data_IF_141581812702
#
_entry.id   IF_141581812702
#
_cell.length_a   1.000
_cell.length_b   1.000
_cell.length_c   1.000
_cell.angle_alpha   90.00
_cell.angle_beta   90.00
_cell.angle_gamma   90.00
#
_symmetry.space_group_name_H-M   'P 1'
#
loop_
_entity.id
_entity.type
_entity.pdbx_description
1 polymer ?
#
# COMPACT_ATOMS: atom_id res chain seq x y z
N UNK A 1 9.26 15.40 4.84
CA UNK A 1 9.11 15.52 6.03
C UNK A 1 9.80 14.27 6.55
N UNK A 2 11.01 14.56 7.20
CA UNK A 2 11.67 13.76 7.98
C UNK A 2 11.96 13.90 9.33
N UNK A 3 10.83 14.15 10.03
CA UNK A 3 11.18 14.02 11.37
C UNK A 3 11.11 12.17 12.55
N UNK A 4 11.55 11.31 11.39
CA UNK A 4 10.95 10.09 12.01
C UNK A 4 12.43 9.78 13.07
N UNK A 5 13.48 10.92 12.60
CA UNK A 5 14.62 10.17 13.30
C UNK A 5 14.59 10.94 14.79
N UNK A 6 13.85 11.76 14.79
CA UNK A 6 13.50 12.65 16.24
C UNK A 6 13.28 12.35 17.77
N UNK A 7 12.20 10.99 16.98
CA UNK A 7 11.57 10.41 18.10
C UNK A 7 11.94 8.59 18.17
N UNK A 8 11.90 8.17 19.12
CA UNK A 8 11.89 6.78 19.34
C UNK A 8 10.52 6.05 19.73
N UNK A 9 9.31 7.15 19.47
CA UNK A 9 7.64 6.27 19.30
C UNK A 9 7.48 5.92 18.29
N UNK A 10 7.28 4.76 18.17
CA UNK A 10 7.00 3.84 16.76
C UNK A 10 5.67 4.13 16.69
N UNK A 11 4.76 4.39 17.35
CA UNK A 11 3.26 4.62 17.10
C UNK A 11 3.11 5.39 15.71
N UNK A 12 3.84 6.27 14.75
CA UNK A 12 3.62 6.91 13.97
C UNK A 12 3.60 5.79 12.79
N UNK A 13 4.16 4.56 12.71
CA UNK A 13 4.17 3.19 12.20
C UNK A 13 2.87 2.73 11.71
N UNK A 14 1.84 2.92 13.02
CA UNK A 14 0.44 2.55 12.80
C UNK A 14 0.17 1.93 14.36
N UNK A 15 -1.40 1.56 14.14
CA UNK A 15 -2.14 0.88 15.53
C UNK A 15 -3.02 -0.47 15.08
N UNK A 16 -3.86 -0.92 15.55
CA UNK A 16 -5.21 -1.52 15.47
C UNK A 16 -6.28 -1.02 16.32
N UNK A 17 -6.92 -0.80 15.56
CA UNK A 17 -8.44 0.56 16.43
C UNK A 17 -9.23 -0.97 16.71
N UNK A 18 -9.19 -1.40 18.06
CA UNK A 18 -9.94 -2.62 18.58
C UNK A 18 -11.26 -2.58 18.17
N UNK A 19 -11.58 -1.07 18.57
CA UNK A 19 -13.12 -0.87 18.86
C UNK A 19 -13.59 -0.14 17.55
N UNK A 20 -13.06 -0.75 16.56
CA UNK A 20 -13.64 -0.26 15.32
C UNK A 20 -14.53 -1.31 15.01
N UNK A 21 -15.76 -1.34 14.79
CA UNK A 21 -16.70 -1.86 13.85
C UNK A 21 -16.46 -2.89 12.94
N UNK A 22 -15.73 -2.42 12.09
CA UNK A 22 -15.62 -2.57 10.77
C UNK A 22 -14.30 -4.48 10.73
N UNK A 23 -13.58 -4.16 12.26
CA UNK A 23 -12.86 -4.94 12.53
C UNK A 23 -13.60 -6.73 12.53
N UNK A 24 -12.33 -7.30 11.77
CA UNK A 24 -11.46 -7.25 10.90
C UNK A 24 -12.09 -6.97 9.66
N UNK A 25 -11.09 -6.05 8.67
CA UNK A 25 -11.63 -5.07 8.03
C UNK A 25 -11.49 -6.22 6.47
N UNK A 26 -10.39 -6.75 6.41
CA UNK A 26 -10.28 -7.73 5.96
C UNK A 26 -9.71 -9.08 6.21
N UNK A 27 -10.15 -10.13 5.16
CA UNK A 27 -9.47 -11.56 5.70
C UNK A 27 -8.55 -11.84 5.47
N UNK A 28 -7.56 -12.90 5.79
CA UNK A 28 -6.56 -13.22 5.76
C UNK A 28 -5.19 -12.41 6.52
N UNK A 29 -5.62 -11.38 6.94
CA UNK A 29 -4.72 -10.82 7.83
C UNK A 29 -4.49 -11.74 8.99
N UNK A 30 -2.71 -11.96 9.08
CA UNK A 30 -2.41 -13.18 9.81
C UNK A 30 -1.78 -12.58 11.27
N UNK A 31 -1.33 -10.95 11.14
CA UNK A 31 -0.62 -9.83 12.19
C UNK A 31 -1.85 -8.70 12.89
N UNK A 32 -1.17 -7.81 13.73
CA UNK A 32 -2.08 -6.46 14.01
C UNK A 32 -2.09 -5.73 12.97
N UNK A 33 -3.69 -5.46 12.53
CA UNK A 33 -3.81 -4.67 11.71
C UNK A 33 -3.26 -3.02 11.80
N UNK A 34 -3.13 -2.26 10.33
CA UNK A 34 -2.48 -0.90 10.69
C UNK A 34 -3.87 0.31 9.87
N UNK A 35 -4.70 0.58 10.82
CA UNK A 35 -5.71 1.05 10.77
C UNK A 35 -5.16 2.64 10.48
N UNK A 36 -3.41 3.41 10.27
CA UNK A 36 -3.33 4.14 9.35
C UNK A 36 -3.59 4.48 7.90
N UNK A 37 -3.43 2.96 7.44
CA UNK A 37 -4.20 2.74 6.24
C UNK A 37 -5.48 2.17 5.68
N UNK A 38 -6.46 2.52 6.46
CA UNK A 38 -8.01 2.36 6.26
C UNK A 38 -7.97 2.70 4.84
N UNK A 39 -7.22 4.01 4.15
CA UNK A 39 -7.87 3.80 3.12
C UNK A 39 -6.33 3.55 2.30
N UNK A 40 -6.24 3.48 1.19
CA UNK A 40 -4.96 2.82 0.38
C UNK A 40 -4.07 4.04 0.10
N UNK A 41 -3.03 4.09 0.63
CA UNK A 41 -2.22 5.25 0.59
C UNK A 41 -1.30 5.27 -0.90
N UNK A 42 -1.76 4.18 -1.37
CA UNK A 42 -1.19 3.64 -3.05
C UNK A 42 -2.48 3.60 -4.39
N UNK A 43 -3.41 4.42 -3.60
CA UNK A 43 -4.72 3.99 -4.79
C UNK A 43 -4.84 5.31 -6.16
N UNK A 44 -3.59 6.35 -5.92
CA UNK A 44 -3.41 6.67 -7.35
C UNK A 44 -2.15 6.53 -8.21
N UNK A 45 -1.33 5.38 -7.25
CA UNK A 45 -0.06 5.17 -7.54
C UNK A 45 0.08 3.88 -8.54
N UNK A 46 1.11 3.44 -9.01
CA UNK A 46 1.47 2.12 -9.51
C UNK A 46 1.52 1.07 -7.89
N UNK A 47 1.27 -0.05 -8.19
CA UNK A 47 1.20 -0.84 -6.92
C UNK A 47 1.43 -2.30 -7.23
N UNK A 48 2.01 -3.15 -6.44
CA UNK A 48 1.47 -5.13 -6.55
C UNK A 48 0.69 -5.13 -6.03
N UNK A 49 -0.43 -4.44 -5.24
CA UNK A 49 -1.65 -4.80 -4.93
C UNK A 49 -2.56 -5.83 -5.39
N UNK A 50 -3.30 -6.26 -5.40
CA UNK A 50 -4.00 -6.98 -5.98
C UNK A 50 -5.46 -6.65 -6.49
N UNK A 51 -5.47 -4.91 -7.11
CA UNK A 51 -6.86 -4.47 -6.92
C UNK A 51 -7.21 -4.81 -8.65
N UNK A 52 -8.55 -4.58 -8.40
CA UNK A 52 -9.36 -5.23 -9.85
C UNK A 52 -9.55 -3.57 -10.24
N UNK A 53 -10.23 -3.14 -11.35
CA UNK A 53 -10.66 -2.07 -11.95
C UNK A 53 -11.60 -1.58 -11.93
N UNK A 54 -12.62 -0.51 -11.67
CA UNK A 54 -14.02 -0.57 -12.04
C UNK A 54 -14.24 1.09 -12.65
N UNK A 55 -15.42 1.21 -13.34
CA UNK A 55 -15.67 3.17 -13.52
C UNK A 55 -17.01 3.20 -12.79
N UNK A 56 -16.37 4.22 -11.73
CA UNK A 56 -17.23 4.88 -10.77
C UNK A 56 -18.71 5.58 -11.30
N UNK A 57 -19.64 5.75 -10.39
CA UNK A 57 -20.41 6.42 -10.89
C UNK A 57 -20.59 8.11 -11.22
N UNK A 58 -19.46 8.76 -11.54
CA UNK A 58 -18.91 9.58 -12.52
C UNK A 58 -18.22 9.42 -13.47
N UNK A 59 -18.28 8.11 -14.10
CA UNK A 59 -17.57 7.80 -15.31
C UNK A 59 -16.13 7.63 -15.08
N UNK A 60 -15.47 7.41 -13.91
CA UNK A 60 -14.25 8.04 -14.06
C UNK A 60 -13.44 6.51 -13.20
N UNK A 61 -12.22 5.61 -13.78
CA UNK A 61 -11.76 4.84 -13.82
C UNK A 61 -10.90 4.53 -12.48
N UNK A 62 -11.38 4.02 -11.37
CA UNK A 62 -10.95 3.88 -10.29
C UNK A 62 -10.19 2.43 -10.11
N UNK A 63 -9.55 1.88 -8.89
CA UNK A 63 -9.08 1.08 -8.47
C UNK A 63 -9.81 0.27 -7.32
N UNK A 64 -10.41 -0.80 -7.46
CA UNK A 64 -10.83 -1.20 -6.24
C UNK A 64 -9.67 -2.28 -5.35
N UNK A 65 -9.24 -1.85 -4.14
CA UNK A 65 -8.92 -2.42 -3.54
C UNK A 65 -9.23 -2.55 -2.41
N UNK A 66 -10.22 -3.34 -2.45
CA UNK A 66 -11.24 -4.01 -1.26
C UNK A 66 -10.46 -5.40 -0.63
N UNK A 67 -9.78 -6.66 -1.98
CA UNK A 67 -9.32 -7.61 -1.76
C UNK A 67 -7.58 -7.58 -1.27
N UNK A 68 -6.99 -6.18 -1.36
CA UNK A 68 -5.81 -5.90 -0.95
C UNK A 68 -5.49 -6.12 0.44
N UNK A 69 -4.45 -6.73 0.95
CA UNK A 69 -4.04 -6.82 2.26
C UNK A 69 -2.74 -6.33 2.82
N UNK A 70 -1.69 -5.50 2.05
CA UNK A 70 -0.72 -5.16 1.66
C UNK A 70 -0.56 -4.17 3.03
N UNK A 71 -1.14 -3.31 2.83
CA UNK A 71 -1.48 -1.87 3.63
C UNK A 71 -1.56 -2.94 5.17
N UNK A 72 -2.32 -3.62 5.47
CA UNK A 72 -3.01 -3.86 6.94
C UNK A 72 -2.50 -5.17 7.25
N UNK A 73 -1.72 -5.87 6.99
CA UNK A 73 -0.97 -7.03 7.47
C UNK A 73 0.14 -6.94 8.44
N UNK A 74 0.17 -6.42 10.00
CA UNK A 74 1.45 -5.83 10.54
C UNK A 74 1.50 -4.73 10.11
N UNK A 75 1.24 -3.73 11.56
CA UNK A 75 1.72 -2.09 11.17
C UNK A 75 3.08 -1.88 10.64
N UNK A 76 4.07 -2.93 11.07
CA UNK A 76 5.60 -2.62 10.91
C UNK A 76 5.48 -2.67 9.36
N UNK A 77 5.18 -3.54 8.96
CA UNK A 77 5.10 -4.59 7.80
C UNK A 77 4.81 -3.77 6.78
N UNK A 78 3.54 -3.38 7.27
CA UNK A 78 2.89 -2.43 6.28
C UNK A 78 3.19 -0.91 5.83
N UNK A 79 3.96 -0.30 7.40
CA UNK A 79 4.41 0.96 7.11
C UNK A 79 5.84 0.90 6.23
N UNK A 80 6.55 -0.03 6.23
CA UNK A 80 7.95 -0.31 5.72
C UNK A 80 7.63 -0.33 3.83
N UNK A 81 6.52 -1.08 3.98
CA UNK A 81 6.00 -1.30 2.60
C UNK A 81 5.41 -0.15 1.60
N UNK A 82 4.99 0.75 2.32
CA UNK A 82 3.89 2.47 1.74
C UNK A 82 5.37 3.04 1.81
N UNK A 83 6.09 3.14 2.63
CA UNK A 83 7.31 4.27 2.72
C UNK A 83 8.26 3.72 1.86
N UNK A 84 8.26 2.55 1.40
CA UNK A 84 8.86 2.22 0.11
C UNK A 84 8.14 2.74 -1.26
N UNK A 85 7.62 1.98 -1.32
CA UNK A 85 6.43 2.66 -2.61
C UNK A 85 6.13 4.31 -3.28
N UNK A 86 5.74 4.92 -1.50
CA UNK A 86 6.06 6.30 -1.72
C UNK A 86 7.26 6.87 -2.21
N UNK A 87 8.77 6.06 -2.20
CA UNK A 87 10.04 7.15 -2.39
C UNK A 87 10.04 7.32 -3.84
N UNK A 88 9.80 6.82 -4.35
CA UNK A 88 9.48 6.87 -6.08
C UNK A 88 7.95 6.39 -6.70
N UNK A 89 7.31 7.52 -6.27
CA UNK A 89 6.07 7.05 -7.11
C UNK A 89 6.01 7.30 -8.19
N UNK A 90 5.25 6.40 -8.80
CA UNK A 90 4.72 6.18 -10.45
C UNK A 90 3.36 6.42 -10.24
N UNK A 91 2.88 7.23 -11.30
CA UNK A 91 1.18 7.60 -11.15
C UNK A 91 0.99 6.91 -11.96
N UNK A 92 -0.32 6.10 -11.38
CA UNK A 92 -1.28 5.08 -11.74
C UNK A 92 -1.97 5.27 -13.14
N UNK A 93 -1.46 4.30 -14.52
CA UNK A 93 -1.49 4.14 -15.82
C UNK A 93 -3.30 4.40 -15.96
N UNK A 94 -3.64 3.69 -15.36
CA UNK A 94 -5.27 3.73 -15.15
C UNK A 94 -5.77 2.25 -15.73
N UNK A 95 -4.44 1.27 -15.70
CA UNK A 95 -4.50 0.01 -16.30
C UNK A 95 -5.15 -1.05 -15.56
N UNK A 96 -5.52 -2.48 -15.56
CA UNK A 96 -5.53 -3.35 -14.90
C UNK A 96 -4.03 -3.53 -14.45
N UNK A 97 -4.68 -4.37 -12.99
CA UNK A 97 -2.96 -5.05 -13.01
C UNK A 97 -2.32 -6.27 -13.99
N UNK A 98 -1.17 -6.24 -13.72
CA UNK A 98 -0.64 -7.35 -14.72
C UNK A 98 -0.38 -8.59 -13.98
N UNK A 99 0.10 -9.71 -14.66
CA UNK A 99 0.82 -10.94 -14.07
C UNK A 99 2.27 -11.22 -14.72
N UNK A 100 3.38 -11.14 -14.20
CA UNK A 100 3.77 -10.86 -12.92
C UNK A 100 2.85 -9.83 -12.29
N UNK A 101 2.34 -8.92 -11.03
CA UNK A 101 2.03 -8.06 -10.67
C UNK A 101 3.26 -6.77 -11.03
N UNK A 102 3.01 -5.39 -11.28
CA UNK A 102 3.50 -4.27 -11.26
C UNK A 102 5.06 -4.13 -10.03
N UNK A 103 6.16 -4.00 -10.69
CA UNK A 103 7.21 -3.97 -9.53
C UNK A 103 7.10 -2.65 -9.43
N UNK A 104 8.06 -2.94 -8.05
CA UNK A 104 8.82 -1.46 -7.63
C UNK A 104 9.22 -0.37 -8.31
N UNK A 105 8.55 0.56 -8.81
CA UNK A 105 9.52 1.73 -9.39
C UNK A 105 10.80 1.74 -8.41
N UNK A 106 12.13 2.31 -9.55
CA UNK A 106 13.52 2.85 -8.68
C UNK A 106 13.54 4.20 -9.29
N UNK A 107 14.89 4.69 -8.95
CA UNK A 107 15.18 5.65 -9.30
C UNK A 107 15.61 5.61 -10.66
N UNK A 108 15.57 6.73 -12.02
CA UNK A 108 16.70 6.39 -13.20
C UNK A 108 17.83 6.09 -12.71
N UNK A 109 18.22 5.12 -13.71
CA UNK A 109 19.78 4.83 -13.98
C UNK A 109 19.86 3.20 -13.33
N UNK A 110 18.56 2.99 -12.55
CA UNK A 110 19.25 1.59 -11.19
C UNK A 110 17.71 0.88 -11.49
N UNK A 111 17.38 0.62 -13.20
CA UNK A 111 16.43 0.10 -13.31
C UNK A 111 17.14 -1.92 -13.49
N UNK A 112 18.17 -2.17 -13.56
CA UNK A 112 18.50 -3.63 -13.59
C UNK A 112 19.32 -4.11 -12.14
N UNK A 113 19.39 -3.34 -11.09
CA UNK A 113 20.30 -3.99 -10.30
C UNK A 113 19.35 -4.58 -9.21
N UNK A 114 19.74 -5.79 -9.15
CA UNK A 114 18.75 -6.84 -7.87
C UNK A 114 17.83 -7.45 -8.72
N UNK A 115 18.07 -8.20 -9.94
CA UNK A 115 16.82 -8.88 -10.53
C UNK A 115 16.39 -10.76 -9.68
N UNK A 116 17.31 -10.43 -8.47
CA UNK A 116 17.65 -11.98 -8.11
C UNK A 116 16.96 -12.40 -6.55
N UNK A 117 16.06 -11.31 -6.65
CA UNK A 117 15.34 -11.04 -5.00
C UNK A 117 14.03 -11.64 -5.47
#
# INVERSE_FOLDING_TARGET
>A
MQPKDTTTNEGFKGFTNTTCPFLPCHKGIKREFNCLFCYCPLIAYECPGPYEVFTDANGLTRKDCSACTLPHDGYNQSWNFIQRWLEYPVVWSGQPQTDPPTRRPRPPGKENEGRDD
#
